data_IF_616503067696
#
_entry.id   IF_616503067696
#
_cell.length_a   1.000
_cell.length_b   1.000
_cell.length_c   1.000
_cell.angle_alpha   90.00
_cell.angle_beta   90.00
_cell.angle_gamma   90.00
#
_symmetry.space_group_name_H-M   'P 1'
#
loop_
_entity.id
_entity.type
_entity.pdbx_description
1 polymer ?
#
# COMPACT_ATOMS: atom_id res chain seq x y z
N UNK A 1 2.70 -14.02 -1.23
CA UNK A 1 2.49 -12.79 -1.19
C UNK A 1 0.65 -12.41 -1.72
N UNK A 2 0.66 -11.33 -0.78
CA UNK A 2 -1.27 -11.06 -0.90
C UNK A 2 -0.84 -9.66 -1.41
N UNK A 3 -2.08 -9.15 -1.92
CA UNK A 3 -2.72 -7.63 -1.93
C UNK A 3 -3.16 -7.32 -0.69
N UNK A 4 -2.70 -6.76 0.22
CA UNK A 4 -3.30 -5.86 1.37
C UNK A 4 -3.05 -4.80 0.96
N UNK A 5 -4.24 -3.97 1.82
CA UNK A 5 -4.36 -2.04 2.07
C UNK A 5 -3.52 -2.38 3.31
N UNK A 6 -3.31 -1.29 3.29
CA UNK A 6 -2.36 -0.42 4.71
C UNK A 6 -2.86 0.87 4.79
N UNK A 7 -3.45 1.05 6.09
CA UNK A 7 -3.67 2.23 6.67
C UNK A 7 -2.58 3.04 7.61
N UNK A 8 -2.39 3.94 6.96
CA UNK A 8 -1.30 4.54 7.27
C UNK A 8 -1.56 5.73 8.44
N UNK A 9 -0.25 5.83 9.87
CA UNK A 9 -0.48 6.93 10.49
C UNK A 9 0.51 8.15 10.37
N UNK A 10 -0.85 8.66 9.56
CA UNK A 10 -0.62 9.87 9.26
C UNK A 10 -1.33 10.97 9.38
N UNK A 11 -1.24 12.16 10.75
CA UNK A 11 -1.80 13.42 11.03
C UNK A 11 -3.20 13.06 11.16
N UNK A 12 -3.84 14.09 9.85
CA UNK A 12 -5.52 13.97 9.84
C UNK A 12 -5.77 13.56 8.91
N UNK A 13 -4.37 12.62 7.99
CA UNK A 13 -5.43 12.26 6.93
C UNK A 13 -5.17 10.64 7.34
N UNK A 14 -6.44 9.91 6.69
CA UNK A 14 -6.60 8.98 6.45
C UNK A 14 -5.91 8.43 4.90
N UNK A 15 -3.98 7.88 5.09
CA UNK A 15 -4.16 7.68 3.98
C UNK A 15 -3.63 5.71 3.54
N UNK A 16 -4.56 5.05 2.19
CA UNK A 16 -4.69 3.95 2.20
C UNK A 16 -3.65 3.81 1.02
N UNK A 17 -2.88 3.23 1.20
CA UNK A 17 -2.30 2.19 0.46
C UNK A 17 -2.31 0.89 0.22
N UNK A 18 -2.17 0.26 -1.51
CA UNK A 18 -2.04 -0.92 -1.33
C UNK A 18 -1.22 -1.39 -2.26
N UNK A 19 -1.04 -2.66 -2.22
CA UNK A 19 0.83 -3.21 -2.67
C UNK A 19 0.31 -4.86 -2.01
N UNK A 20 1.70 -5.43 -2.91
CA UNK A 20 1.68 -6.96 -1.97
C UNK A 20 2.62 -7.32 -0.77
N UNK A 21 2.29 -7.28 0.62
CA UNK A 21 2.91 -6.86 1.57
C UNK A 21 3.71 -8.12 1.66
N UNK A 22 4.38 -7.64 2.81
CA UNK A 22 5.54 -9.01 2.96
C UNK A 22 6.07 -8.65 4.48
N UNK A 23 6.12 -8.95 5.11
CA UNK A 23 6.25 -8.81 6.42
C UNK A 23 7.82 -9.39 6.80
N UNK A 24 8.88 -8.64 7.50
CA UNK A 24 10.31 -8.91 7.29
C UNK A 24 10.95 -9.00 8.89
N UNK A 25 11.65 -9.41 8.90
CA UNK A 25 12.07 -10.02 10.62
C UNK A 25 12.91 -8.42 11.20
N UNK A 26 13.31 -7.77 10.41
CA UNK A 26 14.18 -6.35 10.76
C UNK A 26 13.56 -5.37 9.99
N UNK A 27 13.64 -3.70 10.38
CA UNK A 27 13.43 -2.44 10.00
C UNK A 27 14.36 -2.14 9.17
N UNK A 28 13.76 -1.60 7.91
CA UNK A 28 11.97 -1.00 7.36
C UNK A 28 11.80 -2.97 7.58
N UNK A 29 10.25 -2.96 8.05
CA UNK A 29 10.13 -4.42 7.89
C UNK A 29 8.57 -4.89 7.58
N UNK A 30 7.81 -3.68 6.30
CA UNK A 30 7.29 -3.73 5.65
C UNK A 30 7.27 -3.62 4.63
N UNK A 31 7.42 -4.47 3.53
CA UNK A 31 7.95 -4.00 2.18
C UNK A 31 6.17 -4.47 1.15
N UNK A 32 6.27 -3.50 0.56
CA UNK A 32 5.15 -3.27 -0.22
C UNK A 32 5.63 -3.42 -1.26
N UNK A 33 5.06 -4.27 -2.60
CA UNK A 33 5.63 -4.23 -3.91
C UNK A 33 4.43 -3.95 -4.59
N UNK A 34 4.56 -3.22 -5.66
CA UNK A 34 3.54 -2.60 -6.75
C UNK A 34 2.60 -1.63 -5.90
N UNK A 35 2.77 -0.74 -4.92
CA UNK A 35 2.40 0.37 -4.30
C UNK A 35 1.85 1.36 -5.21
N UNK A 36 0.11 1.26 -5.07
CA UNK A 36 -0.26 2.59 -5.06
C UNK A 36 -1.41 3.18 -3.74
N UNK A 37 -1.62 4.48 -3.91
CA UNK A 37 -2.60 5.13 -3.04
C UNK A 37 -3.68 5.23 -3.89
N UNK A 38 -5.01 4.78 -2.90
CA UNK A 38 -6.43 4.62 -3.13
C UNK A 38 -7.12 5.99 -2.31
N UNK A 39 -7.67 7.14 -3.54
CA UNK A 39 -8.03 8.38 -3.56
C UNK A 39 -9.31 8.20 -4.17
N UNK A 40 -10.33 7.93 -3.27
CA UNK A 40 -12.05 8.34 -3.75
C UNK A 40 -12.20 6.94 -4.86
N UNK A 41 -11.91 5.66 -4.27
CA UNK A 41 -11.92 4.46 -4.68
C UNK A 41 -11.16 4.19 -6.00
N UNK A 42 -10.16 5.06 -6.21
CA UNK A 42 -9.30 4.75 -7.40
C UNK A 42 -8.03 4.90 -7.49
N UNK A 43 -7.16 4.13 -7.67
CA UNK A 43 -5.69 4.12 -7.60
C UNK A 43 -4.30 5.23 -8.60
N UNK A 44 -3.88 5.78 -7.55
CA UNK A 44 -2.54 6.54 -7.66
C UNK A 44 -1.66 6.03 -7.91
N UNK A 45 -0.30 6.86 -8.49
CA UNK A 45 1.14 6.25 -8.38
C UNK A 45 1.62 6.77 -6.63
N UNK A 46 2.20 6.17 -5.98
CA UNK A 46 2.81 6.76 -4.73
C UNK A 46 4.03 5.91 -5.10
N UNK A 47 5.35 6.25 -4.10
CA UNK A 47 5.14 8.20 -4.00
C UNK A 47 5.06 8.82 -4.80
N UNK A 48 4.81 10.05 -4.91
CA UNK A 48 4.57 10.93 -6.01
C UNK A 48 5.95 11.93 -6.65
N UNK A 49 6.37 11.84 -7.34
CA UNK A 49 7.92 12.06 -8.15
C UNK A 49 8.81 10.77 -8.35
N UNK A 50 8.11 10.41 -8.15
CA UNK A 50 9.05 8.55 -7.79
C UNK A 50 8.29 7.66 -8.84
N UNK A 51 9.54 6.92 -10.13
CA UNK A 51 8.68 5.82 -10.51
C UNK A 51 8.65 4.09 -10.00
N UNK A 52 9.58 4.76 -8.46
CA UNK A 52 9.86 3.39 -7.69
C UNK A 52 8.32 2.71 -7.07
N UNK A 53 8.17 1.64 -7.10
CA UNK A 53 6.61 1.06 -7.13
C UNK A 53 6.41 0.34 -5.85
N UNK A 54 8.11 -0.29 -5.32
CA UNK A 54 8.31 -0.89 -4.08
C UNK A 54 8.88 -0.43 -3.15
N UNK A 55 8.46 -0.67 -1.64
CA UNK A 55 8.98 0.31 -1.04
C UNK A 55 9.06 -0.05 0.37
N UNK A 56 9.96 -0.02 1.20
CA UNK A 56 10.05 -0.33 2.35
C UNK A 56 9.52 0.95 3.36
N UNK A 57 8.57 0.20 4.64
CA UNK A 57 7.79 1.22 5.38
C UNK A 57 8.48 0.41 6.90
N UNK A 58 8.67 1.61 7.74
CA UNK A 58 8.75 0.92 8.83
C UNK A 58 7.78 0.79 10.11
N UNK A 59 7.28 -0.07 10.47
CA UNK A 59 6.23 -1.07 11.62
C UNK A 59 5.15 0.22 11.81
N UNK A 60 5.96 1.39 12.80
CA UNK A 60 5.74 2.40 13.46
C UNK A 60 4.66 3.41 12.20
N UNK A 61 4.84 3.39 11.21
CA UNK A 61 4.14 4.18 10.38
C UNK A 61 2.81 3.64 9.68
N UNK A 62 2.75 2.21 9.71
CA UNK A 62 1.24 1.47 9.62
C UNK A 62 0.17 1.51 11.21
N UNK A 63 -0.67 1.68 10.71
CA UNK A 63 -1.96 1.78 12.04
C UNK A 63 -2.21 0.24 11.70
N UNK A 64 -2.62 -0.43 10.67
CA UNK A 64 -2.94 -1.82 10.24
C UNK A 64 -3.13 -1.70 8.61
N UNK A 65 -3.04 -3.31 8.76
CA UNK A 65 -2.95 -4.14 7.45
C UNK A 65 -4.60 -5.04 7.46
N UNK A 66 -5.15 -4.67 6.70
CA UNK A 66 -6.68 -5.29 5.96
C UNK A 66 -6.30 -5.69 4.27
N UNK A 67 -7.38 -6.40 4.65
CA UNK A 67 -7.55 -7.22 3.21
C UNK A 67 -8.80 -6.10 1.81
N UNK A 68 -8.37 -5.84 0.91
CA UNK A 68 -8.89 -4.96 0.08
C UNK A 68 -10.65 -5.80 -0.42
N UNK A 69 -11.20 -4.76 -0.67
CA UNK A 69 -12.25 -4.98 -1.23
C UNK A 69 -12.37 -5.75 -2.30
N UNK A 70 -13.13 -6.92 -3.01
CA UNK A 70 -13.13 -7.19 -4.23
C UNK A 70 -13.40 -6.18 -5.56
N UNK A 71 -13.99 -4.85 -5.12
CA UNK A 71 -13.88 -3.94 -6.02
C UNK A 71 -12.30 -3.32 -6.38
N UNK A 72 -11.63 -2.65 -5.45
CA UNK A 72 -10.27 -2.48 -5.12
C UNK A 72 -9.60 -3.61 -5.32
N UNK A 73 -9.60 -4.86 -5.42
CA UNK A 73 -9.00 -5.37 -5.71
C UNK A 73 -8.86 -5.60 -7.39
N UNK A 74 -9.98 -5.90 -7.82
CA UNK A 74 -10.06 -5.65 -9.14
C UNK A 74 -9.43 -4.60 -9.94
N UNK A 75 -9.30 -3.41 -9.27
CA UNK A 75 -8.57 -2.44 -9.51
C UNK A 75 -7.20 -2.22 -9.66
N UNK A 76 -6.81 -2.86 -8.94
CA UNK A 76 -5.20 -2.71 -8.02
C UNK A 76 -5.05 -3.97 -9.78
N UNK A 77 -5.77 -5.29 -9.72
CA UNK A 77 -5.24 -6.10 -10.91
C UNK A 77 -4.84 -5.72 -12.16
N UNK A 78 -5.93 -4.62 -12.69
CA UNK A 78 -5.85 -3.73 -13.65
C UNK A 78 -4.73 -2.86 -13.81
N UNK A 79 -4.53 -2.35 -12.92
CA UNK A 79 -3.57 -1.17 -12.88
C UNK A 79 -2.14 -1.99 -13.09
N UNK A 80 -1.66 -2.83 -12.19
CA UNK A 80 -0.36 -3.59 -12.15
C UNK A 80 -0.66 -4.84 -12.88
N UNK A 81 -1.28 -5.03 -14.45
CA UNK A 81 -0.89 -5.79 -14.88
C UNK A 81 0.05 -5.48 -16.08
#
# INVERSE_FOLDING_TARGET
LMVKILLMKHGTLNEYLIGKVTELDEEPSILVEGCYKIVDGKLETYPKYSSQRDLFLTSDAVFTIVDPSTEILGEYQKVNE
#
